data_IF_784111425068
#
_entry.id   IF_784111425068
#
_cell.length_a   1.000
_cell.length_b   1.000
_cell.length_c   1.000
_cell.angle_alpha   90.00
_cell.angle_beta   90.00
_cell.angle_gamma   90.00
#
_symmetry.space_group_name_H-M   'P 1'
#
loop_
_entity.id
_entity.type
_entity.pdbx_description
1 polymer ?
#
# COMPACT_ATOMS: atom_id res chain seq x y z
N UNK A 1 -8.82 -11.25 17.77
CA UNK A 1 -7.11 -10.70 18.03
C UNK A 1 -7.00 -9.16 17.64
N UNK A 2 -6.42 -8.55 18.61
CA UNK A 2 -6.14 -6.86 18.49
C UNK A 2 -5.21 -6.76 17.18
N UNK A 3 -5.47 -5.69 16.35
CA UNK A 3 -4.51 -5.02 15.35
C UNK A 3 -5.25 -3.96 14.79
N UNK A 4 -3.43 -2.95 14.21
CA UNK A 4 -3.27 -1.93 13.91
C UNK A 4 -2.93 -2.14 12.47
N UNK A 5 -3.00 -0.64 12.02
CA UNK A 5 -2.11 -0.83 10.67
C UNK A 5 -1.01 -0.18 11.03
N UNK A 6 -0.10 -0.59 9.76
CA UNK A 6 1.65 0.08 10.09
C UNK A 6 1.56 1.59 9.85
N UNK A 7 1.77 1.81 11.01
CA UNK A 7 2.24 3.24 11.22
C UNK A 7 2.63 4.23 9.69
N UNK A 8 4.09 4.12 9.28
CA UNK A 8 4.02 4.32 7.69
C UNK A 8 2.95 4.62 7.08
N UNK A 9 2.23 3.18 6.18
CA UNK A 9 0.72 3.45 6.06
C UNK A 9 0.11 4.34 6.57
N UNK A 10 -0.50 4.61 7.79
CA UNK A 10 -1.44 5.61 7.85
C UNK A 10 -0.66 7.04 7.50
N UNK A 11 0.71 7.53 7.73
CA UNK A 11 1.34 8.50 7.38
C UNK A 11 0.93 8.61 5.94
N UNK A 12 1.03 7.63 5.02
CA UNK A 12 1.16 7.64 3.26
C UNK A 12 -0.53 7.95 3.07
N UNK A 13 -1.49 7.37 3.96
CA UNK A 13 -2.60 8.01 4.04
C UNK A 13 -3.05 9.29 4.24
N UNK A 14 -2.50 9.59 5.07
CA UNK A 14 -2.55 11.30 5.42
C UNK A 14 -2.62 12.30 4.54
N UNK A 15 -0.72 11.84 3.71
CA UNK A 15 -0.58 12.71 2.73
C UNK A 15 -1.24 12.49 1.88
N UNK A 16 -1.60 11.12 0.82
CA UNK A 16 -2.67 11.46 0.14
C UNK A 16 -3.76 12.34 0.13
N UNK A 17 -4.49 11.89 1.61
CA UNK A 17 -5.97 12.46 1.89
C UNK A 17 -5.39 14.67 1.76
N UNK A 18 -4.41 14.94 2.31
CA UNK A 18 -4.07 16.21 2.16
C UNK A 18 -3.62 16.82 0.87
N UNK A 19 -3.13 16.15 -0.06
CA UNK A 19 -3.14 16.99 -1.62
C UNK A 19 -4.28 16.10 -2.18
N UNK A 20 -5.42 15.64 -1.88
CA UNK A 20 -6.29 15.00 -2.77
C UNK A 20 -7.90 14.76 -1.69
N UNK A 21 -8.34 15.68 -1.14
CA UNK A 21 -9.31 15.97 -0.08
C UNK A 21 -10.37 15.51 -0.91
N UNK A 22 -10.77 15.56 -1.53
CA UNK A 22 -11.95 14.83 -1.83
C UNK A 22 -12.33 13.67 -3.05
N UNK A 23 -10.54 12.92 -2.60
CA UNK A 23 -10.76 12.07 -3.50
C UNK A 23 -11.87 10.32 -3.19
N UNK A 24 -12.32 9.87 -3.81
CA UNK A 24 -13.44 8.71 -3.90
C UNK A 24 -12.34 7.69 -2.85
N UNK A 25 -12.91 7.14 -2.25
CA UNK A 25 -12.27 5.90 -0.89
C UNK A 25 -13.01 5.05 -0.70
N UNK A 26 -13.82 4.95 -1.88
CA UNK A 26 -14.44 3.86 -2.53
C UNK A 26 -13.99 2.14 -2.45
N UNK A 27 -12.47 2.03 -3.08
CA UNK A 27 -11.62 1.11 -3.19
C UNK A 27 -10.22 1.20 -2.18
N UNK A 28 -10.51 2.09 -0.95
CA UNK A 28 -9.25 2.06 -0.06
C UNK A 28 -9.59 0.59 0.67
N UNK A 29 -9.06 0.36 1.27
CA UNK A 29 -8.87 -0.98 2.31
C UNK A 29 -7.26 -1.39 2.94
N UNK A 30 -7.41 -1.60 4.25
CA UNK A 30 -6.28 -2.27 5.18
C UNK A 30 -6.63 -3.92 5.46
N UNK A 31 -7.03 -3.70 6.57
CA UNK A 31 -7.64 -5.10 6.75
C UNK A 31 -8.17 -6.18 5.52
N UNK A 32 -7.82 -7.23 5.43
CA UNK A 32 -8.67 -8.65 4.73
C UNK A 32 -9.79 -8.71 5.58
N UNK A 33 -10.97 -9.13 4.64
CA UNK A 33 -12.12 -9.40 5.27
C UNK A 33 -11.72 -11.17 6.05
N UNK A 34 -12.84 -11.49 7.00
CA UNK A 34 -12.29 -12.78 7.47
C UNK A 34 -12.27 -14.45 6.49
N UNK A 35 -12.80 -13.84 5.93
CA UNK A 35 -13.15 -14.99 4.15
C UNK A 35 -11.39 -15.06 3.64
N UNK A 36 -10.60 -13.69 3.56
CA UNK A 36 -9.72 -13.43 3.29
C UNK A 36 -7.98 -13.82 4.16
N UNK A 37 -8.81 -13.98 5.59
CA UNK A 37 -7.98 -14.09 6.60
C UNK A 37 -6.97 -15.70 5.97
N UNK A 38 -7.70 -16.77 5.50
CA UNK A 38 -6.82 -17.60 5.12
C UNK A 38 -5.84 -17.75 4.07
N UNK A 39 -5.41 -16.63 3.49
CA UNK A 39 -4.75 -16.50 2.17
C UNK A 39 -3.54 -15.61 2.68
N UNK A 40 -2.20 -15.93 2.05
CA UNK A 40 -1.40 -15.20 2.33
C UNK A 40 -1.36 -13.80 1.69
N UNK A 41 -1.61 -12.86 2.20
CA UNK A 41 -1.90 -11.36 1.92
C UNK A 41 -1.45 -10.20 3.16
N UNK A 42 -0.82 -9.76 2.76
CA UNK A 42 -0.12 -8.37 3.44
C UNK A 42 -1.62 -7.80 4.20
N UNK A 43 -2.98 -7.72 3.74
CA UNK A 43 -3.73 -7.10 4.88
C UNK A 43 -4.38 -7.67 5.94
N UNK A 44 -3.35 -9.14 5.96
CA UNK A 44 -3.69 -9.83 7.28
C UNK A 44 -3.13 -10.05 8.81
N UNK A 45 -2.85 -9.78 9.67
CA UNK A 45 -1.43 -8.79 10.28
C UNK A 45 -1.21 -9.86 10.90
N UNK A 46 -0.53 -10.38 10.03
CA UNK A 46 0.92 -11.48 10.33
C UNK A 46 1.94 -11.05 11.47
N UNK A 47 2.21 -9.97 10.93
CA UNK A 47 3.46 -9.36 12.42
C UNK A 47 2.52 -9.51 13.72
N UNK A 48 3.01 -9.77 14.37
CA UNK A 48 2.70 -10.05 16.42
C UNK A 48 3.75 -8.76 16.62
N UNK A 49 3.36 -8.01 17.41
CA UNK A 49 3.94 -7.05 18.30
C UNK A 49 3.19 -6.92 19.85
N UNK A 50 3.25 -7.55 20.78
CA UNK A 50 3.06 -7.20 22.14
C UNK A 50 1.68 -7.70 22.12
N UNK A 51 1.47 -8.68 21.35
CA UNK A 51 0.10 -9.29 20.84
C UNK A 51 -0.86 -8.51 20.15
N UNK A 52 -0.68 -7.65 19.58
CA UNK A 52 -1.20 -7.03 18.87
C UNK A 52 -0.90 -7.21 17.26
N UNK A 53 -1.49 -7.43 16.11
CA UNK A 53 -1.44 -8.08 15.19
C UNK A 53 -1.18 -6.33 14.07
N UNK A 54 -0.49 -6.68 13.44
CA UNK A 54 0.09 -5.09 12.42
C UNK A 54 0.09 -5.46 11.07
N UNK A 55 -0.99 -4.63 10.19
CA UNK A 55 -1.25 -4.61 9.02
C UNK A 55 -0.59 -3.87 8.46
N UNK A 56 0.33 -4.75 6.89
CA UNK A 56 1.48 -3.64 6.17
C UNK A 56 0.83 -3.43 4.77
N UNK A 57 -0.01 -3.21 4.67
CA UNK A 57 -1.38 -3.47 2.85
C UNK A 57 -1.83 -2.17 3.61
N UNK A 58 -2.42 -1.51 2.31
CA UNK A 58 -3.06 -0.52 2.10
C UNK A 58 -3.28 -0.63 0.35
N UNK A 59 -4.49 -0.47 0.52
CA UNK A 59 -5.07 -0.10 -0.77
C UNK A 59 -5.37 1.14 -0.84
N UNK A 60 -5.13 1.83 -2.28
CA UNK A 60 -6.00 3.55 -2.25
C UNK A 60 -6.22 3.53 -3.60
N UNK A 61 -7.66 4.30 -3.83
CA UNK A 61 -8.60 4.08 -4.70
C UNK A 61 -7.71 4.90 -5.87
N UNK A 62 -7.98 4.93 -7.01
CA UNK A 62 -7.62 5.17 -8.30
C UNK A 62 -8.90 6.35 -8.71
N UNK A 63 -8.63 7.58 -8.29
CA UNK A 63 -9.82 9.02 -8.35
C UNK A 63 -9.49 10.24 -9.45
N UNK A 64 -8.37 10.01 -10.51
CA UNK A 64 -7.75 10.80 -10.99
C UNK A 64 -8.87 12.56 -11.27
N UNK A 65 -9.60 12.40 -11.24
CA UNK A 65 -11.07 13.53 -11.03
C UNK A 65 -10.89 14.11 -10.32
N UNK A 66 -10.76 13.51 -8.96
CA UNK A 66 -10.44 14.11 -7.60
C UNK A 66 -9.11 14.55 -6.89
N UNK A 67 -8.32 14.45 -8.18
CA UNK A 67 -6.53 14.63 -7.76
C UNK A 67 -5.94 12.99 -6.74
N UNK A 68 -6.37 12.23 -7.07
CA UNK A 68 -6.19 10.86 -6.64
C UNK A 68 -5.76 9.64 -7.94
N UNK A 69 -4.15 10.30 -8.93
CA UNK A 69 -3.85 9.61 -9.97
C UNK A 69 -2.80 8.23 -9.33
N UNK A 70 -3.58 7.47 -9.34
CA UNK A 70 -2.70 6.04 -8.91
C UNK A 70 -1.18 5.85 -9.76
N UNK A 71 -1.67 6.00 -10.86
CA UNK A 71 -0.46 6.03 -11.96
C UNK A 71 0.81 6.60 -11.17
N UNK A 72 0.74 8.06 -10.72
CA UNK A 72 1.39 9.05 -10.33
C UNK A 72 1.70 8.88 -8.76
N UNK A 73 0.83 8.42 -8.45
CA UNK A 73 0.98 8.09 -6.57
C UNK A 73 2.53 6.60 -6.74
N UNK A 74 1.92 5.42 -7.53
CA UNK A 74 2.88 4.62 -8.06
C UNK A 74 4.16 5.00 -8.51
N UNK A 75 4.15 5.55 -9.44
CA UNK A 75 5.61 6.20 -10.11
C UNK A 75 6.26 6.99 -9.04
N UNK A 76 5.72 8.43 -8.33
CA UNK A 76 6.68 8.50 -7.28
C UNK A 76 7.33 7.26 -6.44
N UNK A 77 6.26 6.66 -5.70
CA UNK A 77 6.93 5.83 -5.09
C UNK A 77 8.00 5.13 -5.40
N UNK A 78 7.68 4.27 -6.94
CA UNK A 78 8.66 3.52 -7.83
C UNK A 78 10.12 4.67 -7.80
N UNK A 79 10.08 5.70 -8.20
CA UNK A 79 10.94 6.87 -7.90
C UNK A 79 12.08 6.98 -7.12
N UNK A 80 11.06 7.50 -6.01
CA UNK A 80 11.75 7.38 -4.49
C UNK A 80 12.29 6.33 -3.78
N UNK A 81 12.70 4.71 -4.18
CA UNK A 81 13.00 3.38 -4.04
C UNK A 81 13.16 3.53 -2.77
N UNK A 82 12.25 4.06 -1.95
CA UNK A 82 12.12 3.95 -0.45
C UNK A 82 12.05 2.57 -0.29
N UNK A 83 12.87 2.26 1.00
CA UNK A 83 13.10 1.13 1.71
C UNK A 83 11.77 0.62 2.20
N UNK A 84 11.14 1.57 2.86
CA UNK A 84 9.96 0.86 3.12
C UNK A 84 8.77 -0.01 2.63
N UNK A 85 9.16 0.32 1.07
CA UNK A 85 8.42 -0.57 0.13
C UNK A 85 8.23 -1.83 0.07
N UNK A 86 7.80 -2.91 0.52
CA UNK A 86 8.28 -3.87 -0.13
C UNK A 86 7.68 -4.62 -1.19
N UNK A 87 6.43 -4.20 -1.72
CA UNK A 87 6.09 -4.82 -3.00
C UNK A 87 4.62 -3.14 -3.55
N UNK A 88 4.43 -2.98 -4.64
CA UNK A 88 3.18 -2.38 -5.06
C UNK A 88 2.62 -3.08 -6.80
N UNK A 89 1.17 -3.34 -6.38
CA UNK A 89 0.59 -3.79 -7.55
C UNK A 89 -0.23 -2.95 -7.74
N UNK A 90 -0.25 -2.64 -8.89
CA UNK A 90 -1.24 -1.88 -9.95
C UNK A 90 -1.13 -1.85 -11.32
N UNK A 91 -2.43 -2.16 -11.80
CA UNK A 91 -2.95 -2.11 -13.59
C UNK A 91 -2.31 -3.29 -14.39
N UNK A 92 -2.62 -4.26 -13.22
CA UNK A 92 -1.68 -5.81 -13.77
C UNK A 92 -0.45 -5.70 -13.89
N UNK A 93 -0.02 -5.45 -13.06
CA UNK A 93 1.43 -5.15 -13.04
C UNK A 93 1.60 -5.44 -11.50
N UNK A 94 2.96 -5.86 -11.32
CA UNK A 94 3.39 -6.18 -9.67
C UNK A 94 5.02 -5.75 -10.24
N UNK A 95 5.63 -4.60 -9.58
CA UNK A 95 6.85 -4.24 -8.80
C UNK A 95 7.05 -4.61 -7.47
N UNK A 96 8.57 -4.78 -6.93
CA UNK A 96 8.91 -5.07 -5.72
C UNK A 96 10.31 -4.86 -5.38
N UNK A 97 10.90 -4.37 -4.15
CA UNK A 97 12.13 -3.54 -3.87
C UNK A 97 13.22 -4.90 -3.40
N UNK A 98 12.41 -6.50 -2.97
CA UNK A 98 12.82 -7.46 -2.44
C UNK A 98 13.00 -8.75 -3.77
N UNK A 99 11.82 -8.93 -4.60
CA UNK A 99 12.26 -9.56 -5.91
C UNK A 99 12.62 -9.13 -7.36
N UNK A 100 13.76 -9.55 -7.93
CA UNK A 100 13.93 -8.47 -8.68
C UNK A 100 13.65 -6.78 -8.80
N UNK A 101 14.72 -6.89 -7.71
CA UNK A 101 14.28 -5.04 -7.29
C UNK A 101 14.12 -4.36 -8.38
N UNK A 102 12.81 -3.34 -8.33
CA UNK A 102 12.58 -1.88 -8.78
C UNK A 102 12.29 -2.92 -10.12
N UNK A 103 11.73 -4.40 -10.63
CA UNK A 103 11.42 -4.56 -12.43
C UNK A 103 10.02 -4.63 -12.26
N UNK A 104 9.80 -4.17 -13.32
CA UNK A 104 8.06 -4.39 -13.72
C UNK A 104 7.93 -5.40 -14.05
N UNK A 105 6.96 -6.10 -13.69
CA UNK A 105 6.70 -7.95 -13.95
C UNK A 105 5.12 -7.65 -14.67
N UNK A 106 4.34 -8.45 -14.65
CA UNK A 106 3.11 -9.16 -15.32
C UNK A 106 2.84 -9.37 -13.66
N UNK A 107 1.39 -9.38 -13.67
CA UNK A 107 0.58 -9.45 -12.21
C UNK A 107 -0.65 -10.44 -12.84
N UNK A 108 -0.81 -11.54 -12.10
CA UNK A 108 -2.02 -12.52 -12.70
C UNK A 108 -2.96 -12.98 -11.96
N UNK A 109 -2.98 -12.41 -10.69
CA UNK A 109 -3.94 -12.31 -9.55
C UNK A 109 -5.40 -11.67 -9.84
N UNK A 110 -6.37 -12.44 -9.46
CA UNK A 110 -8.05 -12.51 -9.90
C UNK A 110 -8.36 -10.71 -9.72
N UNK A 111 -7.73 -10.17 -8.75
CA UNK A 111 -7.61 -8.25 -8.79
C UNK A 111 -6.98 -7.54 -9.61
N UNK A 112 -6.66 -7.30 -10.61
CA UNK A 112 -6.27 -6.84 -11.37
C UNK A 112 -5.45 -5.57 -11.08
N UNK A 113 -6.25 -4.89 -9.60
CA UNK A 113 -5.91 -3.61 -9.07
C UNK A 113 -5.78 -2.74 -10.35
N UNK A 114 -7.19 -2.26 -11.03
CA UNK A 114 -7.18 -0.94 -12.14
C UNK A 114 -8.29 -0.41 -11.27
N UNK A 115 -8.90 -0.40 -9.77
CA UNK A 115 -9.31 0.89 -9.14
C UNK A 115 -8.88 1.50 -8.27
N UNK A 116 -7.78 0.73 -7.80
CA UNK A 116 -7.04 0.99 -6.50
C UNK A 116 -5.72 0.31 -7.10
N UNK A 117 -4.36 1.03 -6.48
CA UNK A 117 -3.31 1.17 -6.31
C UNK A 117 -3.20 0.44 -4.77
N UNK A 118 -2.39 -1.03 -4.81
CA UNK A 118 -1.82 -1.82 -3.45
C UNK A 118 -0.54 -1.68 -2.93
N UNK A 119 -0.41 -1.34 -2.17
CA UNK A 119 1.02 -0.82 -1.66
C UNK A 119 1.13 -2.23 0.07
N UNK A 120 2.15 -2.13 -0.13
CA UNK A 120 2.49 -3.47 0.95
C UNK A 120 4.21 -2.65 1.41
N UNK A 121 4.15 -2.80 2.92
CA UNK A 121 5.32 -2.03 3.59
C UNK A 121 6.12 -3.46 3.90
N UNK A 122 7.49 -3.40 3.96
CA UNK A 122 8.51 -4.31 4.63
C UNK A 122 8.13 -4.66 6.29
N UNK A 123 8.21 -5.89 7.31
CA UNK A 123 8.18 -6.55 7.56
C UNK A 123 9.06 -5.99 9.01
N UNK A 124 10.00 -5.77 8.90
CA UNK A 124 10.75 -4.58 9.84
C UNK A 124 10.35 -3.83 10.75
N UNK A 125 10.21 -3.73 12.24
CA UNK A 125 9.70 -2.53 12.48
C UNK A 125 9.73 -0.85 12.04
N UNK A 126 11.24 -1.38 12.10
CA UNK A 126 11.78 0.38 11.87
C UNK A 126 11.27 1.08 10.28
N UNK A 127 10.56 0.25 9.31
CA UNK A 127 9.89 0.73 8.35
C UNK A 127 8.59 0.44 7.89
N UNK A 128 7.89 -0.38 8.58
CA UNK A 128 6.40 -0.38 8.75
C UNK A 128 6.12 1.21 9.76
N UNK A 129 6.89 1.00 11.14
CA UNK A 129 6.46 2.31 11.96
C UNK A 129 7.32 3.50 11.60
N UNK A 130 8.45 3.54 10.40
CA UNK A 130 8.56 4.91 10.21
C UNK A 130 8.08 6.02 9.99
N UNK A 131 7.97 6.90 10.79
CA UNK A 131 7.58 8.22 10.65
C UNK A 131 7.54 9.23 10.39
N UNK A 132 8.66 8.81 8.95
CA UNK A 132 9.08 9.73 7.95
C UNK A 132 8.05 10.10 6.82
N UNK A 133 8.12 11.34 6.42
CA UNK A 133 7.09 11.63 5.20
C UNK A 133 7.40 10.81 3.96
N UNK A 134 6.34 10.32 3.28
CA UNK A 134 6.56 9.75 2.04
C UNK A 134 7.08 10.84 0.67
N UNK A 135 7.83 10.44 -0.09
CA UNK A 135 8.15 11.55 -1.44
C UNK A 135 6.90 10.76 -2.19
N UNK A 136 5.84 11.53 -2.70
CA UNK A 136 4.56 11.07 -3.08
C UNK A 136 4.06 12.38 -3.80
N UNK A 137 3.86 11.84 -5.28
CA UNK A 137 3.26 13.15 -6.42
C UNK A 137 1.48 12.49 -6.64
N UNK A 138 0.66 13.15 -6.53
CA UNK A 138 -0.51 12.69 -7.42
C UNK A 138 -1.38 13.51 -8.36
N UNK A 139 -0.36 14.80 -8.69
CA UNK A 139 -1.17 15.60 -9.49
C UNK A 139 -0.01 15.69 -10.69
#
# INVERSE_FOLDING_TARGET
>A
MAWRVADSLKILREQINQIAPNRSVSSDGTIGDAAHASRKSDHNPWIVENGIGVVTALDVTHDPMHGCDAQRLVDSLVSSKDSRVKYIIYNRKIISSTFKPWEWRPYEGVNPHIKHCHISVNGEKEKYDSALPWQINLT
#
